data_IF_008371655005
#
_entry.id   IF_008371655005
#
_cell.length_a   1.000
_cell.length_b   1.000
_cell.length_c   1.000
_cell.angle_alpha   90.00
_cell.angle_beta   90.00
_cell.angle_gamma   90.00
#
_symmetry.space_group_name_H-M   'P 1'
#
loop_
_entity.id
_entity.type
_entity.pdbx_description
1 polymer ?
#
# COMPACT_ATOMS: atom_id res chain seq x y z
N UNK A 1 -16.03 -1.70 12.95
CA UNK A 1 -15.82 -2.84 12.85
C UNK A 1 -16.42 -3.65 11.85
N UNK A 2 -15.80 -3.43 10.49
CA UNK A 2 -15.97 -4.55 9.29
C UNK A 2 -15.12 -5.56 9.29
N UNK A 3 -16.06 -6.40 9.24
CA UNK A 3 -15.59 -8.08 8.94
C UNK A 3 -16.26 -7.89 7.42
N UNK A 4 -14.77 -8.02 6.71
CA UNK A 4 -14.85 -8.14 5.50
C UNK A 4 -15.70 -10.08 4.93
N UNK A 5 -16.61 -10.47 4.63
CA UNK A 5 -16.67 -11.62 4.13
C UNK A 5 -16.53 -13.05 3.30
N UNK A 6 -14.44 -12.69 3.43
CA UNK A 6 -14.01 -13.66 3.58
C UNK A 6 -13.66 -14.77 4.53
N UNK A 7 -13.78 -15.95 4.65
CA UNK A 7 -13.82 -16.46 6.29
C UNK A 7 -12.25 -16.51 6.64
N UNK A 8 -11.24 -15.82 6.74
CA UNK A 8 -10.00 -15.98 6.68
C UNK A 8 -10.08 -13.77 6.87
N UNK A 9 -10.18 -14.16 8.15
CA UNK A 9 -9.65 -12.78 9.02
C UNK A 9 -8.15 -12.50 8.39
N UNK A 10 -7.98 -11.11 7.88
CA UNK A 10 -6.71 -10.79 7.11
C UNK A 10 -5.62 -11.16 8.53
N UNK A 11 -4.81 -11.65 8.53
CA UNK A 11 -3.63 -12.06 8.56
C UNK A 11 -2.85 -10.93 9.56
N UNK A 12 -3.34 -10.72 10.56
CA UNK A 12 -2.84 -9.52 12.00
C UNK A 12 -0.92 -9.73 11.20
N UNK A 13 -0.95 -7.90 10.88
CA UNK A 13 0.64 -8.13 10.75
C UNK A 13 1.64 -8.16 11.89
N UNK A 14 2.33 -8.39 11.46
CA UNK A 14 3.34 -8.77 12.79
C UNK A 14 3.69 -7.64 13.00
N UNK A 15 4.41 -8.17 15.10
CA UNK A 15 4.59 -6.72 15.57
C UNK A 15 5.51 -5.40 15.50
N UNK A 16 6.31 -5.98 14.75
CA UNK A 16 7.29 -4.97 14.23
C UNK A 16 7.08 -4.23 13.41
N UNK A 17 5.95 -4.81 11.87
CA UNK A 17 5.26 -4.20 11.66
C UNK A 17 4.38 -2.63 12.00
N UNK A 18 3.55 -3.68 12.85
CA UNK A 18 2.52 -2.69 13.96
C UNK A 18 3.43 -1.32 14.32
N UNK A 19 3.94 -1.68 15.21
CA UNK A 19 5.18 -0.63 15.93
C UNK A 19 6.12 0.32 14.97
N UNK A 20 6.51 -0.16 14.08
CA UNK A 20 7.03 0.40 12.66
C UNK A 20 5.80 1.35 12.23
N UNK A 21 4.51 1.01 11.57
CA UNK A 21 3.90 1.96 11.72
C UNK A 21 3.05 3.14 12.39
N UNK A 22 2.83 2.86 13.59
CA UNK A 22 3.01 3.18 15.15
C UNK A 22 4.02 4.68 15.37
N UNK A 23 5.33 4.31 14.94
CA UNK A 23 6.23 4.88 15.45
C UNK A 23 6.57 6.24 13.79
N UNK A 24 6.01 5.39 12.83
CA UNK A 24 5.76 6.46 11.56
C UNK A 24 4.93 7.23 11.30
N UNK A 25 4.08 6.68 12.48
CA UNK A 25 2.71 8.44 12.80
C UNK A 25 1.93 7.64 11.47
N UNK A 26 1.98 6.89 10.85
CA UNK A 26 0.96 5.96 9.81
C UNK A 26 -0.52 5.64 10.36
N UNK A 27 0.08 5.06 11.52
CA UNK A 27 -1.09 4.27 12.41
C UNK A 27 -0.78 5.49 14.30
N UNK A 28 -1.76 5.35 14.81
CA UNK A 28 -2.13 6.11 16.14
C UNK A 28 -3.18 5.15 16.50
N UNK A 29 -2.68 4.80 17.85
CA UNK A 29 -3.57 3.71 18.44
C UNK A 29 -3.25 3.17 19.77
N UNK A 30 -3.36 2.91 20.36
CA UNK A 30 -2.89 1.61 21.89
C UNK A 30 -3.45 0.29 20.91
N UNK A 31 -2.35 -0.53 20.73
CA UNK A 31 -3.30 -2.30 20.37
C UNK A 31 -3.43 -2.86 19.47
N UNK A 32 -4.69 -3.34 19.83
CA UNK A 32 -5.66 -3.46 18.70
C UNK A 32 -6.83 -2.75 17.87
N UNK A 33 -6.74 -1.04 18.51
CA UNK A 33 -7.33 -0.35 18.47
C UNK A 33 -6.87 0.75 16.93
N UNK A 34 -5.56 0.39 16.18
CA UNK A 34 -4.91 1.71 15.76
C UNK A 34 -5.99 2.23 14.28
N UNK A 35 -5.97 3.61 14.35
CA UNK A 35 -7.03 4.17 13.53
C UNK A 35 -5.53 4.61 12.23
N UNK A 36 -6.11 5.06 11.36
CA UNK A 36 -5.07 5.39 9.93
C UNK A 36 -5.24 6.96 10.59
N UNK A 37 -4.65 7.31 10.59
CA UNK A 37 -3.12 9.45 10.65
C UNK A 37 -4.01 10.07 9.46
N UNK A 38 -3.76 10.81 9.40
CA UNK A 38 -3.81 11.69 7.91
C UNK A 38 -2.07 11.35 6.78
N UNK A 39 -1.23 11.55 7.73
CA UNK A 39 0.10 10.85 7.03
C UNK A 39 -0.44 9.33 6.65
N UNK A 40 -0.89 8.22 7.75
CA UNK A 40 -1.24 7.16 7.06
C UNK A 40 -2.42 6.99 5.76
N UNK A 41 -3.14 7.95 5.51
CA UNK A 41 -4.12 7.79 4.32
C UNK A 41 -3.13 8.49 3.36
N UNK A 42 -1.98 9.73 3.36
CA UNK A 42 -1.04 9.97 2.64
C UNK A 42 -0.48 8.88 2.10
N UNK A 43 -0.37 8.16 2.69
CA UNK A 43 0.79 6.97 2.54
C UNK A 43 0.05 5.95 1.82
N UNK A 44 -1.28 5.68 2.13
CA UNK A 44 -1.87 4.57 1.41
C UNK A 44 -2.16 5.01 -0.71
N UNK A 45 -1.85 6.66 -0.47
CA UNK A 45 -2.41 7.26 -1.84
C UNK A 45 -0.91 6.77 -2.81
N UNK A 46 0.25 6.47 -2.40
CA UNK A 46 1.39 6.61 -2.47
C UNK A 46 1.45 5.07 -3.64
N UNK A 47 2.41 5.45 -4.54
CA UNK A 47 2.62 3.99 -5.49
C UNK A 47 3.00 3.21 -4.61
N UNK A 48 3.05 1.58 -4.74
CA UNK A 48 3.85 0.37 -4.41
C UNK A 48 5.18 0.35 -4.11
N UNK A 49 5.94 1.18 -4.70
CA UNK A 49 7.12 1.42 -4.71
C UNK A 49 7.65 2.50 -3.86
N UNK A 50 6.36 3.68 -3.76
CA UNK A 50 6.93 4.52 -2.76
C UNK A 50 6.54 4.17 -1.27
N UNK A 51 5.40 3.43 -1.15
CA UNK A 51 5.09 2.84 0.19
C UNK A 51 6.08 2.08 0.44
N UNK A 52 6.63 1.20 -0.33
CA UNK A 52 7.77 0.25 0.34
C UNK A 52 9.28 1.19 0.61
N UNK A 53 9.28 1.99 -0.05
CA UNK A 53 10.59 2.82 0.16
C UNK A 53 10.62 3.71 1.67
N UNK A 54 9.30 4.17 1.86
CA UNK A 54 9.09 4.93 3.16
C UNK A 54 9.04 3.99 4.25
N UNK A 55 8.42 2.61 4.26
CA UNK A 55 8.48 1.84 5.43
C UNK A 55 10.15 1.41 5.48
N UNK A 56 10.62 1.44 4.23
CA UNK A 56 12.48 0.92 4.20
C UNK A 56 12.90 2.17 5.03
N UNK A 57 12.28 3.05 4.51
CA UNK A 57 13.33 4.62 5.09
C UNK A 57 12.94 4.47 6.75
N UNK A 58 11.99 4.08 7.02
CA UNK A 58 11.33 3.81 8.54
C UNK A 58 12.31 2.99 9.41
N UNK A 59 12.54 1.83 8.58
CA UNK A 59 13.15 0.60 9.43
C UNK A 59 14.46 1.03 8.90
N UNK A 60 15.18 1.53 8.17
CA UNK A 60 16.80 2.31 9.03
C UNK A 60 17.03 3.32 10.10
N UNK A 61 16.02 3.98 10.39
CA UNK A 61 15.99 4.85 11.74
C UNK A 61 15.96 3.77 12.38
N UNK A 62 15.02 2.67 12.44
CA UNK A 62 14.84 1.93 13.40
C UNK A 62 16.08 0.90 13.79
N UNK A 63 16.86 0.93 12.75
CA UNK A 63 17.86 0.18 12.94
C UNK A 63 19.12 0.51 13.45
N UNK A 64 19.16 2.33 13.23
CA UNK A 64 20.24 3.03 13.94
C UNK A 64 20.22 2.70 15.35
N UNK A 65 18.23 2.78 16.11
CA UNK A 65 18.12 2.93 17.23
C UNK A 65 18.27 1.73 18.00
N UNK A 66 18.32 0.59 17.45
CA UNK A 66 18.73 -0.53 17.96
C UNK A 66 20.85 -1.23 17.90
N UNK A 67 21.04 -0.30 17.13
CA UNK A 67 22.46 -0.16 17.02
C UNK A 67 23.30 -1.08 15.70
N UNK A 68 21.82 -1.25 15.31
CA UNK A 68 22.48 -2.47 13.99
C UNK A 68 23.15 -1.60 12.75
N UNK A 69 24.60 -2.02 12.08
CA UNK A 69 25.51 -1.09 11.26
C UNK A 69 24.56 -1.09 9.70
N UNK A 70 24.28 0.16 9.78
CA UNK A 70 23.55 0.65 8.63
C UNK A 70 24.42 0.51 7.72
N UNK A 71 25.75 0.30 7.12
CA UNK A 71 26.50 -0.10 5.92
C UNK A 71 25.81 -1.96 5.56
N UNK A 72 26.44 -2.56 6.46
CA UNK A 72 25.46 -4.23 6.13
C UNK A 72 23.95 -4.10 5.83
N UNK A 73 23.03 -2.69 6.80
CA UNK A 73 21.86 -3.13 6.25
C UNK A 73 21.15 -2.62 4.97
N UNK A 74 22.21 -1.50 4.58
CA UNK A 74 22.21 -1.19 3.06
C UNK A 74 23.27 -1.91 2.15
N UNK A 75 24.29 -2.18 2.20
CA UNK A 75 24.30 -3.60 1.72
C UNK A 75 23.52 -4.48 1.41
N UNK A 76 23.31 -4.97 2.05
CA UNK A 76 22.00 -5.90 2.23
C UNK A 76 20.86 -6.03 1.07
N UNK A 77 20.46 -4.53 1.26
CA UNK A 77 19.00 -4.25 0.74
C UNK A 77 19.74 -3.73 -1.02
N UNK A 78 20.52 -3.36 -1.32
CA UNK A 78 21.88 -3.72 -2.57
C UNK A 78 21.74 -4.59 -3.34
N UNK A 79 22.60 -5.48 -2.35
CA UNK A 79 22.31 -6.88 -2.29
C UNK A 79 21.16 -7.94 -3.09
N UNK A 80 20.01 -7.73 -2.19
CA UNK A 80 18.82 -7.86 -2.63
C UNK A 80 18.20 -7.73 -3.55
N UNK A 81 18.22 -6.36 -3.90
CA UNK A 81 17.68 -5.48 -5.49
C UNK A 81 19.06 -6.25 -6.89
N UNK A 82 20.02 -6.42 -6.46
CA UNK A 82 20.56 -7.10 -7.62
C UNK A 82 20.46 -9.17 -7.87
N UNK A 83 19.96 -9.72 -7.04
CA UNK A 83 19.22 -11.03 -7.04
C UNK A 83 18.48 -11.09 -8.26
N UNK A 84 18.59 -12.26 -8.40
CA UNK A 84 17.40 -12.72 -9.92
C UNK A 84 16.22 -13.85 -9.23
N UNK A 85 14.88 -13.44 -9.89
CA UNK A 85 13.45 -13.72 -9.29
C UNK A 85 13.47 -15.63 -9.25
N UNK A 86 13.55 -15.85 -8.40
CA UNK A 86 13.08 -17.61 -8.42
C UNK A 86 14.37 -18.34 -8.33
N UNK A 87 15.58 -17.97 -7.70
CA UNK A 87 16.46 -18.33 -7.83
C UNK A 87 16.19 -18.49 -5.57
N UNK A 88 17.07 -19.80 -5.20
CA UNK A 88 17.43 -19.77 -4.02
C UNK A 88 18.57 -19.57 -3.72
N UNK A 89 18.87 -18.86 -2.42
CA UNK A 89 20.14 -18.40 -1.68
C UNK A 89 19.98 -18.91 -0.36
N UNK A 90 21.34 -19.16 -0.16
CA UNK A 90 21.58 -19.48 0.94
C UNK A 90 22.03 -18.50 2.71
N UNK A 91 21.21 -18.49 3.32
CA UNK A 91 21.77 -17.80 4.78
C UNK A 91 22.64 -18.23 5.48
N UNK A 92 23.51 -19.63 5.14
CA UNK A 92 24.83 -19.78 5.80
C UNK A 92 25.53 -18.28 5.89
N UNK A 93 26.08 -17.54 4.68
CA UNK A 93 27.05 -16.69 5.17
C UNK A 93 26.76 -15.15 5.61
N UNK A 94 25.23 -15.18 5.68
CA UNK A 94 24.60 -13.86 6.39
C UNK A 94 25.04 -14.09 7.88
N UNK A 95 25.37 -12.59 8.24
CA UNK A 95 26.07 -11.59 9.12
C UNK A 95 24.84 -11.62 10.24
N UNK A 96 24.81 -11.40 11.77
CA UNK A 96 24.09 -11.29 12.63
C UNK A 96 22.59 -10.30 12.20
N UNK A 97 23.64 -9.44 11.72
CA UNK A 97 22.87 -8.25 11.39
C UNK A 97 21.70 -8.57 10.33
N UNK A 98 22.47 -8.96 9.03
CA UNK A 98 21.68 -9.70 7.90
C UNK A 98 20.54 -10.81 8.41
N UNK A 99 20.61 -11.54 9.20
CA UNK A 99 19.78 -12.98 10.10
C UNK A 99 18.74 -12.20 10.06
N UNK A 100 18.77 -11.29 11.39
CA UNK A 100 17.71 -10.21 12.24
C UNK A 100 17.06 -9.61 10.83
N UNK A 101 17.41 -8.89 9.83
CA UNK A 101 16.48 -8.13 8.97
C UNK A 101 16.20 -9.31 8.28
N UNK A 102 16.88 -10.60 7.71
CA UNK A 102 15.60 -11.44 6.80
C UNK A 102 14.67 -11.50 7.26
N UNK A 103 14.50 -11.62 8.88
CA UNK A 103 13.00 -11.59 9.73
C UNK A 103 12.15 -10.58 9.37
N UNK A 104 12.88 -9.43 9.45
CA UNK A 104 11.62 -8.50 8.94
C UNK A 104 11.32 -7.92 7.88
N UNK A 105 12.22 -8.31 6.64
CA UNK A 105 12.24 -8.02 5.22
C UNK A 105 11.18 -9.25 4.72
N UNK A 106 11.00 -10.82 5.83
CA UNK A 106 10.31 -12.00 5.17
C UNK A 106 8.46 -11.13 5.58
N UNK A 107 8.87 -10.43 6.99
CA UNK A 107 7.42 -9.89 7.33
C UNK A 107 6.83 -8.63 6.43
N UNK A 108 7.76 -8.17 5.82
CA UNK A 108 8.03 -6.84 4.87
C UNK A 108 6.83 -7.55 2.94
N UNK A 109 7.35 -8.69 3.30
CA UNK A 109 7.53 -9.41 1.91
C UNK A 109 8.55 -9.36 0.75
N UNK A 110 9.05 -8.55 0.84
CA UNK A 110 10.72 -8.47 0.56
C UNK A 110 11.45 -9.69 -0.07
N UNK A 111 11.18 -10.67 1.78
CA UNK A 111 11.99 -12.12 1.53
C UNK A 111 10.86 -13.00 1.43
N UNK A 112 10.63 -14.40 0.60
CA UNK A 112 9.98 -15.77 0.78
C UNK A 112 10.91 -16.68 1.23
N UNK A 113 10.59 -17.56 2.70
CA UNK A 113 10.89 -18.29 3.07
C UNK A 113 9.96 -19.31 3.36
N UNK A 114 9.96 -20.74 3.06
CA UNK A 114 9.45 -22.07 3.46
C UNK A 114 9.24 -21.94 4.75
N UNK A 115 9.99 -21.98 5.57
CA UNK A 115 9.88 -22.02 6.64
C UNK A 115 10.51 -21.06 7.48
N UNK A 116 10.45 -20.54 8.71
CA UNK A 116 11.08 -19.17 9.32
C UNK A 116 12.62 -19.83 9.79
N UNK A 117 12.88 -21.24 10.16
CA UNK A 117 14.21 -21.95 10.61
C UNK A 117 14.76 -22.31 8.97
N UNK A 118 14.39 -21.74 7.74
CA UNK A 118 14.92 -22.56 6.11
C UNK A 118 16.52 -21.59 5.86
N UNK A 119 17.48 -22.23 5.67
CA UNK A 119 18.30 -22.36 5.52
C UNK A 119 18.44 -21.47 3.92
N UNK A 120 17.29 -21.24 3.27
CA UNK A 120 17.07 -20.86 1.83
C UNK A 120 15.84 -20.11 2.07
N UNK A 121 16.22 -19.14 1.00
CA UNK A 121 15.56 -17.73 0.92
C UNK A 121 15.18 -17.43 -0.52
N UNK A 122 14.13 -17.06 -0.78
CA UNK A 122 13.87 -16.64 -2.65
C UNK A 122 13.67 -15.00 -2.21
N UNK A 123 14.62 -14.11 -3.09
CA UNK A 123 13.76 -12.46 -3.03
C UNK A 123 12.35 -12.39 -4.15
N UNK A 124 11.50 -12.09 -3.27
CA UNK A 124 10.05 -11.28 -4.20
C UNK A 124 10.77 -10.44 -5.23
N UNK A 125 9.58 -10.31 -5.83
CA UNK A 125 9.89 -8.92 -7.03
C UNK A 125 9.63 -7.75 -6.62
N UNK A 126 9.32 -7.56 -5.04
CA UNK A 126 9.22 -6.35 -4.52
C UNK A 126 10.65 -6.08 -4.10
N UNK A 127 11.86 -6.92 -3.79
CA UNK A 127 13.14 -6.87 -3.68
C UNK A 127 14.03 -6.80 -4.46
N UNK A 128 13.99 -7.15 -5.73
CA UNK A 128 14.45 -7.52 -7.15
C UNK A 128 14.14 -5.99 -7.70
N UNK A 129 12.90 -5.43 -7.59
CA UNK A 129 12.55 -4.21 -8.56
C UNK A 129 12.79 -2.85 -7.26
N UNK A 130 13.62 -2.77 -6.25
CA UNK A 130 13.81 -2.31 -5.19
C UNK A 130 14.07 -1.06 -5.37
N UNK A 131 15.42 -0.91 -6.57
CA UNK A 131 16.53 0.06 -7.38
C UNK A 131 15.86 0.21 -8.28
N UNK A 132 14.98 -0.52 -8.57
CA UNK A 132 14.57 -0.41 -10.19
C UNK A 132 13.15 1.15 -10.49
N UNK A 133 13.08 1.68 -11.33
CA UNK A 133 12.05 2.54 -11.84
C UNK A 133 11.30 2.14 -12.52
N UNK A 134 11.35 0.80 -13.37
CA UNK A 134 10.94 0.07 -13.99
C UNK A 134 9.41 -0.67 -12.85
N UNK A 135 8.14 -0.43 -13.72
CA UNK A 135 7.05 -1.06 -12.53
C UNK A 135 7.09 -2.49 -12.59
N UNK A 136 6.28 -2.79 -11.13
CA UNK A 136 6.34 -4.19 -10.67
C UNK A 136 5.70 -5.12 -12.11
N UNK A 137 6.81 -5.82 -12.36
CA UNK A 137 6.07 -6.78 -14.06
C UNK A 137 4.47 -7.22 -13.51
N UNK A 138 3.50 -7.26 -14.27
CA UNK A 138 2.25 -7.53 -13.27
C UNK A 138 2.36 -9.08 -13.27
N UNK A 139 1.83 -9.36 -11.95
CA UNK A 139 1.55 -11.24 -11.38
C UNK A 139 1.08 -11.38 -12.61
N UNK A 140 1.45 -12.45 -13.15
CA UNK A 140 0.66 -13.38 -14.37
C UNK A 140 -0.70 -14.74 -13.30
N UNK A 141 -1.06 -13.88 -11.95
CA UNK A 141 -2.05 -14.96 -11.55
C UNK A 141 -3.37 -13.86 -11.16
N UNK A 142 -3.56 -13.07 -11.71
CA UNK A 142 -4.45 -12.08 -11.28
C UNK A 142 -4.85 -11.56 -12.89
N UNK A 143 -6.38 -11.93 -13.41
CA UNK A 143 -7.16 -11.61 -14.12
C UNK A 143 -8.02 -10.39 -14.01
N UNK A 144 -7.34 -9.60 -13.21
CA UNK A 144 -7.58 -8.07 -12.62
C UNK A 144 -7.06 -7.51 -12.39
N UNK A 145 -5.63 -7.61 -11.96
CA UNK A 145 -4.82 -6.65 -11.42
C UNK A 145 -4.42 -5.67 -13.26
N UNK A 146 -4.54 -6.35 -14.52
CA UNK A 146 -4.26 -5.27 -15.62
C UNK A 146 -5.66 -4.01 -15.38
N UNK A 147 -6.91 -4.08 -14.71
CA UNK A 147 -7.79 -3.25 -14.48
C UNK A 147 -7.23 -2.01 -13.56
N UNK A 148 -6.53 -2.28 -12.89
CA UNK A 148 -6.04 -1.51 -11.69
C UNK A 148 -5.10 -0.62 -11.57
N UNK A 149 -4.74 -0.70 -13.12
CA UNK A 149 -3.65 0.54 -13.29
C UNK A 149 -4.92 1.56 -14.36
N UNK A 150 -5.92 0.95 -14.69
CA UNK A 150 -7.24 1.85 -15.47
C UNK A 150 -7.94 2.14 -14.58
N UNK A 151 -7.74 3.40 -14.39
CA UNK A 151 -8.83 4.57 -12.94
C UNK A 151 -9.91 3.73 -13.04
N UNK A 152 -10.65 3.55 -11.99
CA UNK A 152 -11.74 2.16 -11.54
C UNK A 152 -13.03 3.63 -11.27
N UNK A 153 -13.07 4.57 -10.86
CA UNK A 153 -13.44 5.68 -10.51
C UNK A 153 -14.60 6.47 -11.20
N UNK A 154 -16.15 6.87 -11.14
CA UNK A 154 -16.41 7.27 -11.75
C UNK A 154 -17.42 8.66 -10.66
N UNK A 155 -17.01 9.69 -11.26
CA UNK A 155 -18.03 10.53 -10.38
C UNK A 155 -18.71 10.88 -11.31
N UNK A 156 -19.91 11.76 -11.10
CA UNK A 156 -20.79 12.20 -11.62
C UNK A 156 -21.11 13.63 -10.94
N UNK A 157 -21.77 14.44 -11.79
CA UNK A 157 -21.90 16.19 -11.46
C UNK A 157 -23.08 16.38 -10.07
N UNK A 158 -23.61 15.12 -9.99
CA UNK A 158 -25.18 14.85 -9.15
C UNK A 158 -24.43 14.64 -7.44
N UNK A 159 -22.84 14.61 -7.46
CA UNK A 159 -22.26 13.87 -6.52
C UNK A 159 -22.06 12.71 -6.29
N UNK A 160 -22.60 11.62 -7.77
CA UNK A 160 -22.94 10.12 -7.41
C UNK A 160 -21.45 9.36 -7.83
N UNK A 161 -20.62 8.50 -6.79
CA UNK A 161 -19.70 7.90 -6.91
C UNK A 161 -20.16 6.46 -7.77
N UNK A 162 -19.05 5.97 -8.66
CA UNK A 162 -19.47 4.51 -9.28
C UNK A 162 -18.07 4.00 -8.76
N UNK A 163 -17.45 2.72 -8.29
CA UNK A 163 -16.31 2.90 -8.00
C UNK A 163 -15.96 1.06 -8.28
N UNK A 164 -15.19 0.56 -9.39
CA UNK A 164 -15.75 -0.80 -10.25
C UNK A 164 -13.83 -1.52 -9.69
N UNK A 165 -14.66 -1.91 -8.06
CA UNK A 165 -13.45 -2.39 -7.36
C UNK A 165 -13.43 -3.51 -6.70
N UNK A 166 -13.06 -4.58 -6.93
CA UNK A 166 -12.77 -5.95 -6.06
C UNK A 166 -12.42 -5.60 -4.93
N UNK A 167 -11.41 -4.53 -4.72
CA UNK A 167 -10.23 -4.83 -3.61
C UNK A 167 -10.74 -3.83 -2.05
N UNK A 168 -10.84 -5.09 -1.48
CA UNK A 168 -11.39 -4.09 -0.31
C UNK A 168 -10.75 -3.01 0.48
N UNK A 169 -9.81 -2.73 0.56
CA UNK A 169 -8.23 -1.33 0.64
C UNK A 169 -9.16 -0.37 -0.41
N UNK A 170 -9.66 -0.51 -1.61
CA UNK A 170 -9.99 0.70 -2.56
C UNK A 170 -11.03 1.13 -1.61
N UNK A 171 -12.12 -0.11 -1.63
CA UNK A 171 -13.34 -0.05 -0.89
C UNK A 171 -13.34 1.38 0.43
N UNK A 172 -12.37 0.73 1.69
CA UNK A 172 -11.88 1.03 3.23
C UNK A 172 -11.89 2.41 2.72
N UNK A 173 -10.87 2.65 1.71
CA UNK A 173 -10.30 4.25 1.68
C UNK A 173 -11.37 4.92 1.15
N UNK A 174 -12.22 4.71 0.14
CA UNK A 174 -13.50 5.67 -0.48
C UNK A 174 -14.27 5.85 0.87
N UNK A 175 -14.88 4.60 1.55
CA UNK A 175 -15.80 5.10 2.97
C UNK A 175 -15.20 6.37 3.98
N UNK A 176 -13.91 6.34 3.71
CA UNK A 176 -13.44 7.55 4.65
C UNK A 176 -13.98 8.85 4.29
N UNK A 177 -14.50 9.19 3.14
CA UNK A 177 -15.19 10.74 2.45
C UNK A 177 -16.44 10.44 1.56
N UNK A 178 -16.85 9.20 1.40
CA UNK A 178 -17.90 8.79 0.55
C UNK A 178 -19.38 7.94 1.71
N UNK A 179 -20.18 8.59 1.67
CA UNK A 179 -20.99 7.81 2.34
C UNK A 179 -21.79 6.58 1.38
N UNK A 180 -21.46 5.43 1.74
CA UNK A 180 -22.07 4.35 0.61
C UNK A 180 -23.65 4.23 0.51
N UNK A 181 -23.82 3.54 -0.55
CA UNK A 181 -25.43 3.11 -0.47
C UNK A 181 -25.64 1.89 -0.68
N UNK A 182 -24.72 1.38 -1.48
CA UNK A 182 -24.89 -0.07 -1.46
C UNK A 182 -23.33 -0.63 -2.29
N UNK A 183 -22.99 -1.82 -1.88
CA UNK A 183 -21.97 -2.81 -2.27
C UNK A 183 -22.25 -3.52 -3.15
N UNK A 184 -21.53 -4.19 -4.37
CA UNK A 184 -21.65 -5.69 -5.00
C UNK A 184 -20.54 -6.08 -5.13
N UNK A 185 -20.19 -7.51 -5.52
CA UNK A 185 -18.89 -8.11 -5.16
C UNK A 185 -18.06 -7.02 -5.94
N UNK A 186 -17.95 -5.83 -7.15
CA UNK A 186 -17.75 -5.64 -8.21
C UNK A 186 -17.61 -4.25 -8.77
N UNK A 187 -18.94 -4.06 -7.51
CA UNK A 187 -19.31 -2.53 -8.26
C UNK A 187 -19.39 -1.76 -6.51
N UNK A 188 -19.25 -0.45 -6.17
CA UNK A 188 -19.47 0.41 -4.79
C UNK A 188 -20.17 1.74 -5.15
N UNK A 189 -21.20 1.78 -4.86
CA UNK A 189 -22.34 3.10 -5.33
C UNK A 189 -22.32 3.89 -3.94
N UNK A 190 -21.74 5.35 -4.25
CA UNK A 190 -21.77 5.94 -3.30
C UNK A 190 -22.59 7.24 -3.09
N UNK A 191 -22.57 8.35 -2.66
CA UNK A 191 -22.32 9.89 -2.95
C UNK A 191 -21.39 10.36 -1.67
N UNK A 192 -20.85 11.37 -2.22
CA UNK A 192 -19.89 12.85 -1.54
C UNK A 192 -21.43 13.70 -0.95
N UNK A 193 -21.28 13.54 0.37
CA UNK A 193 -22.76 14.21 0.96
C UNK A 193 -21.35 15.35 1.98
N UNK A 194 -22.01 16.79 2.45
CA UNK A 194 -21.19 17.28 3.79
C UNK A 194 -20.85 16.53 4.86
N UNK A 195 -21.52 16.05 5.33
CA UNK A 195 -21.60 14.73 6.66
C UNK A 195 -20.37 14.49 6.29
N UNK A 196 -20.00 13.29 4.90
CA UNK A 196 -18.46 12.55 4.55
C UNK A 196 -18.07 13.24 4.35
N UNK A 197 -17.89 14.23 3.51
CA UNK A 197 -16.18 15.47 3.89
C UNK A 197 -15.85 15.94 5.05
N UNK A 198 -17.11 16.61 5.50
CA UNK A 198 -16.65 16.41 7.12
C UNK A 198 -16.07 16.06 7.97
N UNK A 199 -16.67 14.62 7.97
CA UNK A 199 -15.92 13.44 8.89
C UNK A 199 -14.19 13.34 8.40
N UNK A 200 -14.40 13.38 7.08
CA UNK A 200 -12.62 12.94 6.85
C UNK A 200 -11.81 13.89 6.91
N UNK A 201 -12.49 15.44 7.26
CA UNK A 201 -11.37 16.81 7.33
C UNK A 201 -11.34 16.49 9.04
N UNK A 202 -12.81 16.14 9.64
CA UNK A 202 -12.02 15.42 10.96
C UNK A 202 -11.14 14.56 11.95
N UNK A 203 -10.97 13.73 10.78
CA UNK A 203 -9.95 12.56 10.37
C UNK A 203 -8.35 12.86 10.19
N UNK A 204 -8.36 14.15 9.46
CA UNK A 204 -7.02 14.61 9.15
C UNK A 204 -6.96 14.57 7.83
N UNK A 205 -8.32 13.92 6.84
CA UNK A 205 -8.06 13.86 5.66
C UNK A 205 -8.24 15.41 4.86
N UNK A 206 -7.83 15.68 3.70
CA UNK A 206 -7.92 17.00 3.44
C UNK A 206 -8.08 17.06 2.06
N UNK A 207 -9.29 18.13 1.92
CA UNK A 207 -9.75 17.85 0.43
C UNK A 207 -8.86 18.25 -1.26
N UNK A 208 -7.78 18.56 -0.61
CA UNK A 208 -7.06 18.30 -2.10
C UNK A 208 -5.86 16.77 -1.88
N UNK A 209 -6.66 15.89 -1.03
CA UNK A 209 -5.80 14.62 -0.82
C UNK A 209 -7.20 13.87 -1.38
N UNK A 210 -7.92 14.41 -1.22
CA UNK A 210 -9.61 13.55 -1.84
C UNK A 210 -9.56 13.92 -3.33
N UNK A 211 -9.37 15.16 -3.56
CA UNK A 211 -9.33 15.33 -5.21
C UNK A 211 -8.26 14.55 -5.72
N UNK A 212 -7.07 14.62 -4.92
CA UNK A 212 -6.00 13.55 -6.00
C UNK A 212 -6.18 12.49 -6.21
N UNK A 213 -6.77 11.56 -4.94
CA UNK A 213 -7.42 10.17 -4.93
C UNK A 213 -8.43 10.43 -5.81
N UNK A 214 -9.48 10.85 -5.85
CA UNK A 214 -10.67 10.66 -6.97
C UNK A 214 -9.50 10.82 -8.52
N UNK A 215 -9.24 12.31 -8.94
CA UNK A 215 -8.48 12.20 -10.10
C UNK A 215 -7.33 11.48 -10.72
N UNK A 216 -6.79 10.24 -9.62
CA UNK A 216 -5.67 9.43 -9.65
C UNK A 216 -5.94 8.30 -10.23
N UNK A 217 -7.42 8.21 -9.94
CA UNK A 217 -8.00 6.68 -10.27
C UNK A 217 -9.55 6.92 -10.92
N UNK A 218 -9.58 8.00 -11.62
CA UNK A 218 -10.64 8.30 -12.99
C UNK A 218 -10.61 7.41 -13.40
N UNK A 219 -11.77 6.90 -14.31
CA UNK A 219 -11.95 6.42 -15.29
C UNK A 219 -11.12 6.84 -16.41
N UNK A 220 -10.39 5.97 -17.34
CA UNK A 220 -9.45 7.00 -18.59
C UNK A 220 -10.12 7.37 -19.59
N UNK A 221 -11.68 7.12 -19.91
CA UNK A 221 -12.51 7.86 -20.46
C UNK A 221 -12.96 9.03 -19.82
N UNK A 222 -13.02 9.37 -18.51
CA UNK A 222 -13.20 10.19 -17.67
C UNK A 222 -12.02 11.31 -17.96
N UNK A 223 -10.99 11.10 -17.80
CA UNK A 223 -9.72 11.77 -18.02
C UNK A 223 -9.17 11.94 -19.13
N UNK A 224 -10.20 11.22 -20.39
CA UNK A 224 -9.63 12.15 -21.62
C UNK A 224 -10.47 12.91 -22.13
N UNK A 225 -12.02 13.60 -21.14
CA UNK A 225 -12.82 14.05 -21.55
C UNK A 225 -12.78 15.53 -20.77
N UNK A 226 -12.01 15.12 -19.61
CA UNK A 226 -11.19 16.43 -18.65
C UNK A 226 -10.35 16.99 -19.38
N UNK A 227 -9.49 16.68 -20.31
CA UNK A 227 -8.47 17.06 -21.59
C UNK A 227 -9.46 17.95 -22.62
N UNK A 228 -10.36 17.35 -22.93
CA UNK A 228 -11.45 18.53 -24.05
C UNK A 228 -12.07 19.47 -23.35
N UNK A 229 -12.43 19.18 -21.85
CA UNK A 229 -13.05 20.47 -21.63
C UNK A 229 -11.85 21.97 -21.14
N UNK A 230 -10.84 21.51 -20.50
CA UNK A 230 -9.78 22.21 -20.81
C UNK A 230 -9.45 23.22 -21.96
N UNK A 231 -9.26 22.57 -23.40
CA UNK A 231 -9.57 23.17 -24.81
C UNK A 231 -10.75 24.11 -25.15
N UNK A 232 -11.80 24.27 -24.22
CA UNK A 232 -13.06 24.61 -25.05
C UNK A 232 -13.34 26.25 -23.87
N UNK A 233 -12.37 26.73 -22.95
CA UNK A 233 -12.19 27.70 -22.42
C UNK A 233 -11.31 28.29 -22.01
N UNK A 234 -10.97 29.09 -23.57
CA UNK A 234 -9.69 30.19 -23.84
C UNK A 234 -10.59 30.60 -25.17
#
# INVERSE_FOLDING_TARGET
MVSSGTGQAPAKPSQGVLFLLERSGLMAGRGSFMQITSPGFQFLLHSPHAQLWELLLQYLHMAEERRMDLIEVLGFLFMLSTMELGRDYSTENLGETQRAMLEDLRDYGLIWQRKASSRRFYPTRLATTLTSSLPPLPTSGSTGAGAQAQGFIILETNYRIYAYTDNPLQTAILNLFVSFKCRFPNLVVGSVTRESVKKALSNGITADQIIKYLTTHAHPQMRKNASYCNFLGD
#
